data_IF_201074980527
#
_entry.id   IF_201074980527
#
_cell.length_a   1.000
_cell.length_b   1.000
_cell.length_c   1.000
_cell.angle_alpha   90.00
_cell.angle_beta   90.00
_cell.angle_gamma   90.00
#
_symmetry.space_group_name_H-M   'P 1'
#
loop_
_entity.id
_entity.type
_entity.pdbx_description
1 polymer ?
#
# COMPACT_ATOMS: atom_id res chain seq x y z
N UNK A 1 -9.26 -0.50 19.93
CA UNK A 1 -9.31 -1.99 20.29
C UNK A 1 -7.97 -2.71 20.30
N UNK A 2 -7.26 -3.81 20.91
CA UNK A 2 -5.25 -3.96 21.60
C UNK A 2 -5.13 -4.64 20.97
N UNK A 3 -6.42 -5.36 19.96
CA UNK A 3 -6.04 -6.74 19.15
C UNK A 3 -6.23 -6.74 17.93
N UNK A 4 -6.16 -7.18 16.85
CA UNK A 4 -6.61 -7.71 15.67
C UNK A 4 -5.94 -8.91 15.21
N UNK A 5 -6.62 -9.70 15.45
CA UNK A 5 -6.45 -11.28 15.21
C UNK A 5 -5.92 -11.24 13.35
N UNK A 6 -5.07 -12.21 13.40
CA UNK A 6 -4.25 -12.99 12.40
C UNK A 6 -5.47 -13.35 10.90
N UNK A 7 -6.75 -13.86 11.84
CA UNK A 7 -7.11 -14.37 10.20
C UNK A 7 -8.31 -12.48 9.80
N UNK A 8 -8.65 -11.69 10.61
CA UNK A 8 -9.24 -10.60 9.85
C UNK A 8 -8.26 -9.76 8.56
N UNK A 9 -7.11 -10.30 8.59
CA UNK A 9 -6.07 -9.44 7.85
C UNK A 9 -6.16 -9.73 6.48
N UNK A 10 -6.03 -11.53 6.09
CA UNK A 10 -6.44 -12.08 5.01
C UNK A 10 -7.61 -11.72 4.14
N UNK A 11 -9.00 -11.51 5.05
CA UNK A 11 -9.35 -11.25 4.56
C UNK A 11 -9.66 -10.04 3.98
N UNK A 12 -9.39 -9.17 4.21
CA UNK A 12 -9.14 -7.96 3.13
C UNK A 12 -7.97 -8.16 2.09
N UNK A 13 -7.32 -8.68 2.15
CA UNK A 13 -6.76 -9.28 0.84
C UNK A 13 -7.58 -9.83 -0.12
N UNK A 14 -9.00 -10.72 0.37
CA UNK A 14 -9.65 -11.54 -0.23
C UNK A 14 -10.40 -10.40 -0.52
N UNK A 15 -10.59 -9.28 -0.01
CA UNK A 15 -11.59 -7.85 -0.35
C UNK A 15 -11.55 -7.17 -1.19
N UNK A 16 -9.89 -7.76 -1.70
CA UNK A 16 -9.08 -6.30 -2.77
C UNK A 16 -8.76 -5.25 -2.20
N UNK A 17 -8.33 -5.25 -0.57
CA UNK A 17 -8.31 -3.99 -0.33
C UNK A 17 -6.44 -4.46 0.72
N UNK A 18 -5.70 -3.14 -0.08
CA UNK A 18 -4.53 -3.79 0.38
C UNK A 18 -3.77 -2.29 1.62
N UNK A 19 -3.53 -3.07 2.66
CA UNK A 19 -2.96 -2.31 4.14
C UNK A 19 -1.53 -1.77 3.45
N UNK A 20 -1.40 -0.55 2.48
CA UNK A 20 -0.17 0.10 2.30
C UNK A 20 0.21 0.77 3.64
N UNK A 21 1.37 1.78 3.41
CA UNK A 21 2.16 2.26 4.74
C UNK A 21 3.58 2.97 3.77
N UNK A 22 3.07 4.54 3.70
CA UNK A 22 4.47 4.94 3.60
C UNK A 22 5.48 4.00 4.28
N UNK A 23 6.82 4.59 3.42
CA UNK A 23 7.90 4.21 3.94
C UNK A 23 8.75 5.47 5.13
N UNK A 24 9.64 4.61 5.92
CA UNK A 24 9.80 5.19 7.18
C UNK A 24 10.05 6.41 7.11
N UNK A 25 9.73 7.53 8.00
CA UNK A 25 9.81 8.60 8.09
C UNK A 25 9.24 9.79 7.02
N UNK A 26 8.82 9.33 6.01
CA UNK A 26 7.63 9.91 5.11
C UNK A 26 6.21 9.46 5.44
N UNK A 27 5.42 10.49 4.90
CA UNK A 27 4.04 10.59 5.02
C UNK A 27 3.39 11.64 3.98
N UNK A 28 2.02 11.47 3.80
CA UNK A 28 1.50 12.73 2.78
C UNK A 28 2.56 14.01 2.95
N UNK A 29 2.42 14.64 3.63
CA UNK A 29 3.08 15.95 3.61
C UNK A 29 4.29 16.32 3.66
N UNK A 30 5.71 15.22 3.77
CA UNK A 30 6.75 15.12 3.18
C UNK A 30 6.53 14.70 1.48
N UNK A 31 5.91 14.23 1.35
CA UNK A 31 5.42 13.59 -0.24
C UNK A 31 4.99 14.70 -1.05
N UNK A 32 4.10 15.61 0.00
CA UNK A 32 3.19 16.72 -0.91
C UNK A 32 2.69 16.24 -1.46
N UNK A 33 1.82 15.00 -1.18
CA UNK A 33 0.26 14.11 -1.46
C UNK A 33 -0.82 15.09 -0.90
N UNK A 34 -1.71 15.75 -1.95
CA UNK A 34 -2.89 16.15 -1.58
C UNK A 34 -4.06 15.21 -1.31
N UNK A 35 -3.94 13.94 -1.93
CA UNK A 35 -5.34 13.18 -2.10
C UNK A 35 -6.21 13.25 -2.85
N UNK A 36 -6.08 14.32 -3.96
CA UNK A 36 -6.76 14.46 -4.78
C UNK A 36 -5.72 13.99 -6.53
N UNK A 37 -4.65 13.40 -6.06
CA UNK A 37 -3.84 12.63 -7.54
C UNK A 37 -4.55 11.13 -7.83
N UNK A 38 -4.04 10.86 -8.74
CA UNK A 38 -4.33 9.27 -9.58
C UNK A 38 -2.81 8.88 -9.16
N UNK A 39 -3.57 7.58 -8.36
CA UNK A 39 -2.22 6.51 -8.04
C UNK A 39 -2.50 5.53 -8.52
N UNK A 40 -1.20 5.55 -9.25
CA UNK A 40 -0.76 3.94 -9.74
C UNK A 40 0.32 3.62 -9.02
N UNK A 41 -0.79 1.77 -8.91
CA UNK A 41 0.36 0.90 -7.88
C UNK A 41 1.24 -0.32 -8.78
N UNK A 42 2.46 -0.22 -9.29
CA UNK A 42 2.98 -1.50 -9.87
C UNK A 42 3.47 -2.29 -8.96
N UNK A 43 3.88 -3.44 -9.21
CA UNK A 43 3.87 -4.91 -8.50
C UNK A 43 3.17 -5.98 -7.08
N UNK A 44 1.73 -4.89 -7.86
CA UNK A 44 0.64 -5.71 -7.41
C UNK A 44 -0.08 -6.78 -7.93
N UNK A 45 0.77 -6.97 -9.33
CA UNK A 45 0.25 -8.79 -9.89
C UNK A 45 0.39 -10.02 -9.09
N UNK A 46 1.41 -10.10 -8.21
CA UNK A 46 2.40 -11.16 -7.24
C UNK A 46 1.30 -11.39 -6.29
N UNK A 47 0.39 -10.80 -6.69
CA UNK A 47 -0.53 -10.74 -4.98
C UNK A 47 -1.57 -11.77 -5.99
N UNK A 48 -1.90 -12.38 -7.04
CA UNK A 48 -2.58 -12.93 -8.19
C UNK A 48 -1.90 -13.94 -7.73
N UNK A 49 -0.83 -14.27 -7.86
CA UNK A 49 -0.04 -15.54 -7.26
C UNK A 49 -0.12 -15.96 -5.98
N UNK A 50 -1.07 -15.27 -5.32
CA UNK A 50 -1.02 -15.63 -3.95
C UNK A 50 0.65 -15.38 -3.02
N UNK A 51 1.14 -14.55 -3.96
CA UNK A 51 2.65 -13.85 -3.18
C UNK A 51 2.32 -12.42 -3.01
N UNK A 52 2.65 -12.28 -1.21
CA UNK A 52 2.30 -11.04 -0.87
C UNK A 52 3.82 -10.37 -0.65
N UNK A 53 4.07 -9.21 -1.94
CA UNK A 53 5.27 -8.41 -2.10
C UNK A 53 5.03 -7.57 -0.94
N UNK A 54 6.46 -7.08 -0.49
CA UNK A 54 6.79 -6.55 0.82
C UNK A 54 6.62 -5.13 0.42
N UNK A 55 6.84 -4.44 -0.63
CA UNK A 55 6.76 -3.38 -0.79
C UNK A 55 5.77 -3.22 -2.22
N UNK A 56 5.21 -2.20 -2.48
CA UNK A 56 4.68 -2.10 -3.89
C UNK A 56 5.31 -0.58 -4.45
N UNK A 57 5.40 0.01 -5.78
CA UNK A 57 5.75 1.08 -6.01
C UNK A 57 4.61 1.81 -6.35
N UNK A 58 4.64 3.17 -5.78
CA UNK A 58 3.00 4.08 -5.89
C UNK A 58 3.75 5.06 -6.77
N UNK A 59 2.77 5.56 -7.77
CA UNK A 59 3.67 7.00 -8.89
C UNK A 59 2.29 7.50 -8.59
N UNK A 60 2.02 8.85 -8.48
CA UNK A 60 1.04 10.12 -8.59
C UNK A 60 1.12 10.52 -10.33
N UNK A 61 0.14 11.00 -10.70
CA UNK A 61 0.03 11.83 -12.38
C UNK A 61 0.93 12.86 -11.94
N UNK A 62 1.07 13.41 -10.46
CA UNK A 62 2.00 14.95 -9.98
C UNK A 62 3.27 14.38 -10.53
N UNK A 63 3.89 13.04 -10.68
CA UNK A 63 5.26 12.52 -10.63
C UNK A 63 6.08 12.27 -9.27
N UNK A 64 5.12 12.15 -8.24
CA UNK A 64 5.66 11.57 -7.12
C UNK A 64 5.91 10.09 -7.11
N UNK A 65 6.69 9.63 -7.17
CA UNK A 65 7.07 8.26 -6.59
C UNK A 65 7.42 7.70 -5.12
N UNK A 66 7.12 6.69 -5.30
CA UNK A 66 7.53 6.02 -3.73
C UNK A 66 7.26 4.72 -3.61
N UNK A 67 8.03 4.15 -2.72
CA UNK A 67 7.91 2.59 -2.61
C UNK A 67 6.87 2.34 -1.34
N UNK A 68 5.62 1.99 -1.60
CA UNK A 68 4.99 1.88 -0.29
C UNK A 68 5.15 0.35 0.44
N UNK A 69 5.15 0.14 1.84
CA UNK A 69 5.53 -1.16 2.31
C UNK A 69 4.19 -1.58 2.81
N UNK A 70 3.72 -2.72 2.21
CA UNK A 70 2.48 -4.17 2.47
C UNK A 70 2.86 -4.20 4.00
N UNK A 71 1.67 -4.04 5.12
CA UNK A 71 1.97 -4.43 5.84
C UNK A 71 0.60 -5.80 6.26
N UNK A 72 1.06 -6.73 6.29
CA UNK A 72 0.29 -8.33 6.03
C UNK A 72 0.88 -8.64 7.87
#
# INVERSE_FOLDING_TARGET
AESYERIHRSNLIGMGVLPLQFPEGQNAETLGLTGEEAFSFTGVTELNNGTTPRTVKVTTDTGVEFDAVVRI
#
